data_IF_869897381046
#
_entry.id   IF_869897381046
#
_cell.length_a   1.000
_cell.length_b   1.000
_cell.length_c   1.000
_cell.angle_alpha   90.00
_cell.angle_beta   90.00
_cell.angle_gamma   90.00
#
_symmetry.space_group_name_H-M   'P 1'
#
loop_
_entity.id
_entity.type
_entity.pdbx_description
1 polymer ?
#
# COMPACT_ATOMS: atom_id res chain seq x y z
N UNK A 1 -23.96 5.28 89.79
CA UNK A 1 -24.56 6.33 89.35
C UNK A 1 -23.11 6.10 88.23
N UNK A 2 -23.56 5.98 86.73
CA UNK A 2 -23.10 6.07 85.04
C UNK A 2 -22.90 4.30 84.51
N UNK A 3 -23.75 3.67 84.34
CA UNK A 3 -24.56 3.25 82.81
C UNK A 3 -23.40 3.62 81.39
N UNK A 4 -23.82 2.71 80.60
CA UNK A 4 -23.45 2.44 78.82
C UNK A 4 -22.15 2.01 78.65
N UNK A 5 -21.71 1.46 77.83
CA UNK A 5 -22.25 1.15 76.62
C UNK A 5 -21.44 -0.24 75.75
N UNK A 6 -22.17 -1.43 74.83
CA UNK A 6 -21.27 -1.74 73.70
C UNK A 6 -20.53 -1.57 73.02
N UNK A 7 -19.61 -1.76 72.36
CA UNK A 7 -19.41 -1.12 71.11
C UNK A 7 -19.39 -2.66 70.06
N UNK A 8 -20.30 -2.64 69.36
CA UNK A 8 -20.62 -2.98 67.69
C UNK A 8 -19.29 -2.78 66.66
N UNK A 9 -18.56 -4.05 66.61
CA UNK A 9 -17.20 -4.13 65.77
C UNK A 9 -18.70 -4.15 64.43
N UNK A 10 -18.69 -3.43 63.25
CA UNK A 10 -19.12 -3.10 62.20
C UNK A 10 -17.90 -3.38 60.83
N UNK A 11 -18.08 -4.66 60.25
CA UNK A 11 -17.15 -5.03 59.71
C UNK A 11 -17.35 -4.38 57.94
N UNK A 12 -17.03 -2.78 58.05
CA UNK A 12 -17.20 -2.44 56.62
C UNK A 12 -16.75 -3.06 55.49
N UNK A 13 -17.26 -4.07 54.78
CA UNK A 13 -16.98 -4.38 53.47
C UNK A 13 -16.87 -3.24 52.41
N UNK A 14 -15.66 -3.09 51.86
CA UNK A 14 -15.02 -2.23 50.74
C UNK A 14 -15.57 -2.85 49.56
N UNK A 15 -16.48 -2.33 49.07
CA UNK A 15 -16.82 -3.17 47.65
C UNK A 15 -16.01 -2.34 46.53
N UNK A 16 -15.08 -2.73 45.95
CA UNK A 16 -14.22 -1.97 44.89
C UNK A 16 -15.08 -2.33 43.75
N UNK A 17 -16.11 -0.85 43.46
CA UNK A 17 -16.43 -0.96 42.06
C UNK A 17 -15.19 -0.77 40.91
N UNK A 18 -15.47 -1.85 40.18
CA UNK A 18 -14.26 -1.86 39.35
C UNK A 18 -15.36 -1.06 37.85
N UNK A 19 -14.84 0.10 38.00
CA UNK A 19 -14.92 1.55 36.75
C UNK A 19 -14.45 0.89 35.26
N UNK A 20 -15.29 -0.34 34.55
CA UNK A 20 -14.88 -0.54 33.10
C UNK A 20 -15.14 1.01 32.48
N UNK A 21 -14.07 1.17 32.29
CA UNK A 21 -14.02 2.54 31.58
C UNK A 21 -13.92 2.12 30.12
N UNK A 22 -14.98 2.50 29.37
CA UNK A 22 -15.18 2.27 28.02
C UNK A 22 -14.25 3.47 27.50
N UNK A 23 -13.07 3.21 27.22
CA UNK A 23 -12.20 3.97 26.28
C UNK A 23 -13.04 3.97 24.76
N UNK A 24 -13.43 4.72 24.23
CA UNK A 24 -13.66 4.74 22.85
C UNK A 24 -12.55 4.93 22.25
N UNK A 25 -12.46 4.17 21.45
CA UNK A 25 -10.55 3.82 20.82
C UNK A 25 -11.90 4.31 19.09
N UNK A 26 -11.44 6.01 19.04
CA UNK A 26 -11.77 6.52 17.96
C UNK A 26 -10.20 6.08 16.91
N UNK A 27 -10.87 5.77 15.78
CA UNK A 27 -9.63 4.63 14.88
C UNK A 27 -8.99 5.75 14.43
N UNK A 28 -7.59 6.41 14.32
CA UNK A 28 -7.39 7.66 13.57
C UNK A 28 -6.54 6.91 11.90
N UNK A 29 -6.25 7.83 11.76
CA UNK A 29 -5.76 7.69 10.12
C UNK A 29 -4.12 7.31 10.33
N UNK A 30 -3.66 6.50 10.13
CA UNK A 30 -1.98 5.97 9.82
C UNK A 30 -1.35 5.87 8.82
N UNK A 31 -0.18 6.76 8.81
CA UNK A 31 0.68 6.47 7.67
C UNK A 31 1.56 5.03 7.79
N UNK A 32 1.03 4.16 7.43
CA UNK A 32 2.40 2.65 7.26
C UNK A 32 3.14 2.81 5.79
N UNK A 33 4.04 2.05 6.29
CA UNK A 33 5.39 1.85 5.45
C UNK A 33 5.36 0.27 5.35
N UNK A 34 5.51 -0.10 3.95
CA UNK A 34 5.62 -1.72 3.58
C UNK A 34 7.28 -1.59 3.08
N UNK A 35 7.74 -2.15 3.76
CA UNK A 35 9.23 -2.58 3.03
C UNK A 35 10.10 -0.82 3.60
N UNK A 36 11.49 -1.41 3.99
CA UNK A 36 12.41 -0.59 4.79
C UNK A 36 13.89 -0.65 4.26
N UNK A 37 14.04 -1.65 3.14
CA UNK A 37 15.27 -1.73 2.56
C UNK A 37 15.61 -0.65 2.20
N UNK A 38 17.37 -0.47 1.65
CA UNK A 38 17.44 0.87 1.46
C UNK A 38 18.78 0.44 -0.15
N UNK A 39 17.81 -0.62 -0.75
CA UNK A 39 18.59 -0.86 -2.23
C UNK A 39 17.70 -0.25 -3.26
N UNK A 40 17.95 0.31 -4.24
CA UNK A 40 17.84 1.00 -5.46
C UNK A 40 16.83 -0.07 -6.71
N UNK A 41 15.60 0.17 -6.50
CA UNK A 41 15.19 -0.68 -7.89
C UNK A 41 14.69 0.14 -9.06
N UNK A 42 15.85 0.04 -9.97
CA UNK A 42 15.47 1.05 -11.22
C UNK A 42 15.62 -0.06 -12.57
N UNK A 43 15.19 -1.48 -12.01
CA UNK A 43 14.93 -2.24 -13.07
C UNK A 43 13.73 -2.47 -13.88
N UNK A 44 14.19 -1.44 -15.39
CA UNK A 44 12.71 -1.83 -16.47
C UNK A 44 11.85 -2.64 -16.25
N UNK A 45 10.64 -2.33 -16.53
CA UNK A 45 9.41 -3.21 -16.08
C UNK A 45 8.66 -3.23 -14.68
N UNK A 46 9.60 -3.37 -13.84
CA UNK A 46 9.59 -2.93 -12.19
C UNK A 46 9.88 -1.60 -11.53
N UNK A 47 10.02 -0.73 -11.89
CA UNK A 47 10.43 0.58 -11.42
C UNK A 47 9.25 0.80 -11.77
N UNK A 48 8.43 1.50 -10.20
CA UNK A 48 7.16 2.53 -11.43
C UNK A 48 7.20 3.34 -12.08
N UNK A 49 8.48 3.93 -12.02
CA UNK A 49 9.28 4.99 -13.34
C UNK A 49 10.06 4.54 -14.16
N UNK A 50 9.65 3.59 -14.81
CA UNK A 50 10.08 2.83 -15.87
C UNK A 50 10.34 3.16 -17.25
N UNK A 51 10.73 4.50 -17.78
CA UNK A 51 10.44 4.91 -18.89
C UNK A 51 11.38 4.71 -19.75
N UNK A 52 12.77 3.38 -19.47
CA UNK A 52 13.65 3.28 -20.78
C UNK A 52 12.52 2.71 -21.99
N UNK A 53 11.68 2.19 -21.97
CA UNK A 53 10.63 2.01 -23.11
C UNK A 53 9.44 3.23 -22.64
N UNK A 54 8.73 3.27 -24.08
CA UNK A 54 8.02 4.05 -24.08
C UNK A 54 6.30 3.85 -22.90
N UNK A 55 6.40 2.66 -22.91
CA UNK A 55 5.01 2.28 -21.96
C UNK A 55 5.49 1.20 -21.25
N UNK A 56 4.84 1.40 -19.64
CA UNK A 56 4.98 0.41 -18.59
C UNK A 56 4.32 -0.13 -17.80
N UNK A 57 4.07 -0.90 -17.61
CA UNK A 57 2.90 -1.42 -16.43
C UNK A 57 3.61 -2.52 -15.80
N UNK A 58 3.58 -2.47 -14.37
CA UNK A 58 4.02 -3.50 -13.03
C UNK A 58 2.43 -3.42 -12.23
N UNK A 59 2.82 -4.68 -11.70
CA UNK A 59 1.91 -4.72 -10.02
C UNK A 59 3.37 -5.28 -9.16
N UNK A 60 2.58 -4.63 -8.29
CA UNK A 60 2.87 -5.35 -6.76
C UNK A 60 1.92 -5.89 -5.87
N UNK A 61 2.85 -6.97 -5.65
CA UNK A 61 1.91 -7.73 -4.53
C UNK A 61 2.08 -7.84 -3.06
N UNK A 62 0.88 -6.99 -2.22
CA UNK A 62 1.10 -6.95 -0.67
C UNK A 62 -0.01 -8.15 0.07
N UNK A 63 1.06 -8.68 0.71
CA UNK A 63 0.50 -9.97 1.43
C UNK A 63 -0.12 -9.37 2.69
N UNK A 64 -1.16 -9.62 3.01
CA UNK A 64 -2.28 -9.77 4.16
C UNK A 64 -1.14 -9.94 5.62
N UNK A 65 -0.42 -10.81 5.53
CA UNK A 65 0.63 -10.80 6.71
C UNK A 65 1.57 -9.75 6.77
N UNK A 66 2.03 -9.25 6.07
CA UNK A 66 2.72 -7.74 5.81
C UNK A 66 2.05 -6.62 6.34
N UNK A 67 0.62 -6.73 6.12
CA UNK A 67 -0.34 -5.76 6.62
C UNK A 67 -0.81 -5.70 8.08
N UNK A 68 -0.65 -6.97 8.75
CA UNK A 68 -0.75 -7.61 9.86
C UNK A 68 0.64 -7.09 10.94
N UNK A 69 1.31 -7.35 10.47
CA UNK A 69 2.85 -6.80 11.32
C UNK A 69 2.84 -5.38 11.18
N UNK A 70 2.13 -4.71 10.15
CA UNK A 70 2.23 -3.63 10.53
C UNK A 70 1.10 -2.74 11.40
N UNK A 71 0.46 -3.82 12.27
CA UNK A 71 -0.75 -3.29 13.06
C UNK A 71 -2.00 -3.41 12.02
N UNK A 72 -2.58 -3.47 10.85
CA UNK A 72 -3.54 -3.23 10.07
C UNK A 72 -4.23 -4.69 10.42
N UNK A 73 -5.16 -4.80 11.20
CA UNK A 73 -5.38 -5.80 11.42
C UNK A 73 -6.93 -5.93 11.34
N UNK A 74 -8.05 -4.98 11.02
CA UNK A 74 -9.03 -4.36 10.52
C UNK A 74 -9.52 -4.35 9.46
N UNK A 75 -10.61 -4.04 8.88
CA UNK A 75 -11.20 -3.13 7.30
C UNK A 75 -11.12 -2.11 7.49
N UNK A 76 -10.85 -1.45 6.37
CA UNK A 76 -10.26 0.11 5.94
C UNK A 76 -10.11 0.81 5.11
N UNK A 77 -9.94 1.69 5.01
CA UNK A 77 -10.34 2.76 3.39
C UNK A 77 -8.41 2.88 3.75
N UNK A 78 -7.81 2.45 2.24
CA UNK A 78 -6.11 2.91 2.10
C UNK A 78 -6.88 4.36 0.85
N UNK A 79 -6.34 5.24 1.44
CA UNK A 79 -6.60 6.94 0.95
C UNK A 79 -5.38 7.61 0.15
N UNK A 80 -4.32 6.68 0.13
CA UNK A 80 -2.85 7.16 -0.49
C UNK A 80 -1.95 6.22 -0.61
N UNK A 81 -0.90 6.38 -1.99
CA UNK A 81 0.32 5.20 -2.02
C UNK A 81 1.32 6.59 -2.72
N UNK A 82 2.39 5.92 -1.74
CA UNK A 82 3.54 6.82 -1.99
C UNK A 82 4.84 5.95 -2.43
N UNK A 83 5.92 5.91 -3.48
CA UNK A 83 7.26 5.27 -3.25
C UNK A 83 8.39 6.82 -3.36
N UNK A 84 9.13 5.95 -2.69
CA UNK A 84 10.31 6.94 -2.70
C UNK A 84 11.75 6.79 -3.46
N UNK A 85 11.29 8.08 -4.17
CA UNK A 85 12.30 8.23 -5.65
C UNK A 85 14.20 8.64 -5.02
N UNK A 86 14.42 8.20 -5.39
CA UNK A 86 16.26 8.22 -5.60
C UNK A 86 16.77 9.00 -6.45
N UNK A 87 16.55 8.02 -7.92
CA UNK A 87 16.42 8.96 -8.83
C UNK A 87 15.55 8.83 -9.88
N UNK A 88 15.17 10.39 -10.38
CA UNK A 88 14.00 10.74 -10.91
C UNK A 88 14.12 9.57 -12.49
N UNK A 89 12.64 9.71 -12.85
CA UNK A 89 12.69 9.57 -14.74
C UNK A 89 13.34 10.57 -15.17
N UNK A 90 13.97 10.47 -16.68
CA UNK A 90 14.55 11.34 -17.92
C UNK A 90 13.53 12.38 -17.94
N UNK A 91 11.74 11.95 -17.88
CA UNK A 91 10.84 11.92 -18.31
C UNK A 91 9.56 12.13 -17.36
N UNK A 92 8.57 13.28 -17.56
CA UNK A 92 7.37 13.35 -16.75
C UNK A 92 6.50 11.68 -17.60
N UNK A 93 5.73 10.99 -16.56
CA UNK A 93 5.39 9.98 -16.95
C UNK A 93 3.61 10.02 -17.76
N UNK A 94 3.38 10.02 -18.93
CA UNK A 94 1.90 10.21 -19.32
C UNK A 94 0.92 9.35 -18.81
N UNK A 95 -0.07 9.67 -19.22
CA UNK A 95 -1.36 9.10 -18.73
C UNK A 95 -0.96 7.86 -17.36
N UNK A 96 -0.55 7.96 -16.40
CA UNK A 96 -0.23 7.90 -14.83
C UNK A 96 -1.36 7.29 -14.83
N UNK A 97 -0.96 6.13 -13.97
CA UNK A 97 -2.37 5.36 -13.18
C UNK A 97 -2.21 4.43 -12.20
N UNK A 98 -2.85 4.31 -11.33
CA UNK A 98 -3.02 3.50 -10.29
C UNK A 98 -4.06 2.97 -10.04
N UNK A 99 -3.85 1.37 -10.13
CA UNK A 99 -5.23 0.51 -9.56
C UNK A 99 -5.29 -0.89 -8.57
N UNK A 100 -6.31 -0.52 -7.88
CA UNK A 100 -5.93 -1.60 -6.74
C UNK A 100 -6.86 -2.84 -6.87
N UNK A 101 -6.48 -3.87 -6.46
CA UNK A 101 -7.39 -4.86 -6.46
C UNK A 101 -7.24 -6.11 -5.14
N UNK A 102 -8.16 -7.02 -5.04
CA UNK A 102 -8.12 -7.89 -3.75
C UNK A 102 -7.24 -9.15 -4.44
N UNK A 103 -6.38 -9.80 -3.95
CA UNK A 103 -6.67 -10.94 -4.50
C UNK A 103 -5.63 -12.11 -3.45
N UNK A 104 -5.75 -13.89 -3.77
CA UNK A 104 -5.32 -14.53 -3.61
C UNK A 104 -4.02 -15.10 -3.33
N UNK A 105 -3.39 -14.65 -4.08
CA UNK A 105 -2.36 -14.88 -4.56
C UNK A 105 -1.32 -14.51 -3.74
N UNK A 106 -0.50 -15.39 -3.37
CA UNK A 106 0.72 -15.16 -2.48
C UNK A 106 1.90 -15.05 -3.05
N UNK A 107 2.36 -15.28 -4.21
CA UNK A 107 3.32 -14.85 -4.97
C UNK A 107 2.80 -14.28 -6.62
N UNK A 108 3.30 -13.25 -7.46
CA UNK A 108 3.27 -13.03 -8.62
C UNK A 108 4.46 -13.79 -9.88
N UNK A 109 3.47 -14.67 -10.18
CA UNK A 109 4.73 -15.29 -11.29
C UNK A 109 4.28 -14.94 -13.19
N UNK A 110 3.29 -13.88 -13.16
CA UNK A 110 3.00 -13.55 -14.39
C UNK A 110 1.95 -12.30 -14.07
N UNK A 111 1.68 -11.45 -15.05
CA UNK A 111 0.90 -10.34 -15.53
C UNK A 111 -0.84 -11.04 -14.81
N UNK A 112 -1.20 -10.44 -13.29
CA UNK A 112 -2.39 -10.69 -12.82
C UNK A 112 -3.77 -9.90 -13.87
N UNK A 113 -4.22 -10.62 -13.97
CA UNK A 113 -5.88 -10.24 -14.76
C UNK A 113 -7.24 -10.18 -14.19
N UNK A 114 -7.47 -9.64 -13.05
CA UNK A 114 -7.97 -8.81 -11.94
C UNK A 114 -9.21 -7.96 -11.98
N UNK A 115 -10.18 -8.15 -11.76
CA UNK A 115 -11.49 -7.09 -11.87
C UNK A 115 -10.15 -5.84 -10.35
N UNK A 116 -10.05 -4.71 -10.97
CA UNK A 116 -9.54 -3.67 -10.35
C UNK A 116 -9.92 -2.06 -10.43
N UNK A 117 -9.78 -1.47 -9.42
CA UNK A 117 -10.63 -0.29 -9.61
C UNK A 117 -9.27 0.75 -9.41
N UNK A 118 -9.56 1.75 -10.09
CA UNK A 118 -8.76 2.99 -11.08
C UNK A 118 -8.83 3.50 -9.48
N UNK A 119 -8.13 4.11 -8.58
CA UNK A 119 -7.66 4.67 -7.63
C UNK A 119 -6.96 6.40 -7.85
N UNK A 120 -6.00 6.20 -8.84
CA UNK A 120 -5.26 7.44 -9.18
C UNK A 120 -5.01 7.57 -10.29
N UNK A 121 -5.55 8.58 -11.14
CA UNK A 121 -5.05 8.66 -12.99
C UNK A 121 -4.81 10.33 -12.84
N UNK A 122 -3.31 10.30 -13.40
CA UNK A 122 -3.29 12.01 -13.79
C UNK A 122 -2.73 12.07 -15.31
N UNK A 123 -2.98 12.67 -16.24
CA UNK A 123 -2.27 13.12 -17.74
C UNK A 123 -1.14 13.18 -17.54
N UNK A 124 -0.03 13.65 -16.63
CA UNK A 124 1.36 13.88 -16.52
C UNK A 124 1.55 14.05 -15.35
N UNK A 125 2.50 13.17 -14.99
CA UNK A 125 3.68 13.19 -13.61
C UNK A 125 5.16 13.73 -13.59
N UNK A 126 5.33 14.20 -13.03
CA UNK A 126 7.21 13.81 -12.96
C UNK A 126 7.37 13.58 -11.51
N UNK A 127 8.13 12.57 -11.71
CA UNK A 127 8.80 12.15 -9.88
C UNK A 127 9.67 12.87 -9.32
N UNK A 128 10.06 13.21 -8.16
CA UNK A 128 11.12 14.11 -7.78
C UNK A 128 11.55 13.36 -6.78
N UNK A 129 12.78 13.65 -6.09
CA UNK A 129 13.61 12.87 -5.03
C UNK A 129 13.20 12.96 -3.67
N UNK A 130 12.93 11.69 -3.37
CA UNK A 130 12.14 12.01 -1.84
C UNK A 130 10.76 11.19 -1.75
N UNK A 131 9.92 11.11 -0.95
CA UNK A 131 8.50 10.58 -1.46
C UNK A 131 7.50 10.89 -2.67
N UNK A 132 7.10 10.71 -3.03
CA UNK A 132 6.22 10.68 -4.23
C UNK A 132 4.87 10.26 -3.90
N UNK A 133 3.84 11.46 -3.05
CA UNK A 133 2.92 10.53 -2.66
C UNK A 133 1.43 10.87 -3.60
N UNK A 134 0.82 10.01 -4.20
CA UNK A 134 -0.51 10.16 -4.61
C UNK A 134 -1.49 9.81 -3.97
N UNK A 135 -2.59 10.36 -3.80
CA UNK A 135 -3.86 10.58 -3.29
C UNK A 135 -4.59 10.27 -3.98
N UNK A 136 -5.38 9.09 -3.84
CA UNK A 136 -6.87 8.43 -4.19
C UNK A 136 -7.39 9.47 -4.67
N UNK A 137 -8.36 9.29 -5.62
CA UNK A 137 -9.84 10.02 -5.69
C UNK A 137 -10.67 8.98 -5.66
N UNK A 138 -10.56 8.02 -5.20
CA UNK A 138 -11.21 6.81 -4.59
C UNK A 138 -10.70 6.11 -3.79
N UNK A 139 -11.20 6.17 -2.64
CA UNK A 139 -10.48 4.94 -1.47
C UNK A 139 -10.67 3.89 -1.74
N UNK A 140 -9.78 2.73 -1.52
CA UNK A 140 -9.76 1.99 -1.24
C UNK A 140 -10.20 1.00 -0.38
N UNK A 141 -10.99 0.25 -0.36
CA UNK A 141 -11.59 -0.34 1.16
C UNK A 141 -10.75 -1.64 0.98
N UNK A 142 -9.96 -1.84 1.78
CA UNK A 142 -9.05 -3.26 2.49
C UNK A 142 -10.59 -4.02 3.61
N UNK A 143 -10.37 -5.56 2.71
CA UNK A 143 -11.32 -6.19 3.71
C UNK A 143 -10.57 -6.62 4.84
N UNK A 144 -9.35 -6.71 4.79
CA UNK A 144 -8.72 -7.79 5.87
C UNK A 144 -8.59 -9.00 6.15
N UNK A 145 -8.91 -9.85 4.47
CA UNK A 145 -8.98 -10.90 4.44
C UNK A 145 -8.21 -11.31 3.49
N UNK A 146 -7.88 -10.62 2.20
CA UNK A 146 -7.13 -10.70 0.84
C UNK A 146 -6.03 -10.25 1.35
N UNK A 147 -5.15 -10.18 -0.19
CA UNK A 147 -3.63 -9.84 0.25
C UNK A 147 -4.00 -8.85 -1.13
N UNK A 148 -3.39 -7.28 -1.80
CA UNK A 148 -3.88 -6.31 -2.13
C UNK A 148 -2.34 -6.22 -3.40
N UNK A 149 -2.97 -6.12 -4.47
CA UNK A 149 -2.31 -6.18 -6.10
C UNK A 149 -2.47 -4.41 -6.12
N UNK A 150 -1.72 -3.82 -6.47
CA UNK A 150 -1.06 -2.56 -6.68
C UNK A 150 -0.80 -2.64 -8.47
N UNK A 151 -1.60 -2.11 -9.23
CA UNK A 151 -0.74 -1.98 -10.37
C UNK A 151 -0.74 -0.25 -11.51
N UNK A 152 0.29 -0.15 -11.77
CA UNK A 152 0.99 1.04 -11.81
C UNK A 152 1.24 1.07 -13.20
N UNK A 153 0.59 1.92 -13.75
CA UNK A 153 0.84 2.37 -15.63
C UNK A 153 1.06 3.60 -15.92
N UNK A 154 1.87 3.18 -17.06
CA UNK A 154 1.76 5.17 -17.54
C UNK A 154 2.67 4.53 -19.53
N UNK A 155 1.86 5.50 -20.22
CA UNK A 155 2.06 5.70 -21.66
C UNK A 155 1.95 6.84 -22.70
N UNK A 156 3.64 6.65 -22.78
CA UNK A 156 4.61 7.92 -23.26
C UNK A 156 4.51 7.87 -24.97
N UNK A 157 4.66 8.81 -25.31
CA UNK A 157 5.47 8.50 -27.08
C UNK A 157 7.18 8.53 -27.21
N UNK A 158 7.46 8.48 -26.44
CA UNK A 158 9.34 7.84 -26.18
C UNK A 158 9.62 7.93 -24.96
N UNK A 159 10.96 6.78 -25.52
CA UNK A 159 11.59 6.40 -24.20
C UNK A 159 12.59 7.72 -23.56
N UNK A 160 13.11 7.07 -22.35
CA UNK A 160 14.37 8.08 -21.86
C UNK A 160 15.08 6.95 -20.89
N UNK A 161 15.78 7.15 -19.76
CA UNK A 161 16.00 6.98 -18.79
C UNK A 161 15.27 6.52 -17.15
N UNK A 162 15.30 5.06 -16.99
CA UNK A 162 14.02 4.84 -15.88
C UNK A 162 14.30 5.33 -14.13
N UNK A 163 13.59 5.34 -13.93
CA UNK A 163 14.11 6.56 -12.40
C UNK A 163 14.25 5.23 -11.38
N UNK A 164 14.47 5.53 -10.55
CA UNK A 164 15.03 4.21 -9.37
C UNK A 164 13.93 5.29 -7.75
N UNK A 165 13.65 3.43 -7.39
CA UNK A 165 13.11 3.89 -6.19
C UNK A 165 13.78 3.48 -5.23
N UNK A 166 13.42 3.55 -3.67
CA UNK A 166 13.93 2.47 -2.52
C UNK A 166 12.90 1.39 -2.57
N UNK A 167 13.66 0.21 -2.74
CA UNK A 167 13.27 -1.16 -2.61
C UNK A 167 13.10 -2.03 -1.31
N UNK A 168 12.59 -3.30 -0.93
CA UNK A 168 13.13 -3.87 -0.48
C UNK A 168 12.82 -4.90 -0.98
N UNK A 169 14.15 -6.10 -0.65
CA UNK A 169 14.07 -7.76 -0.95
C UNK A 169 12.80 -8.85 0.01
N UNK A 170 11.84 -9.17 -1.31
CA UNK A 170 10.71 -9.93 -0.20
C UNK A 170 11.05 -11.18 -0.17
N UNK A 171 10.91 -12.01 0.69
CA UNK A 171 10.78 -13.58 0.53
C UNK A 171 9.98 -14.10 -0.43
N UNK A 172 9.54 -13.25 -1.50
CA UNK A 172 8.21 -13.68 -2.45
C UNK A 172 8.62 -13.26 -3.80
N UNK A 173 8.10 -13.82 -5.15
CA UNK A 173 8.08 -12.70 -6.11
C UNK A 173 7.02 -12.20 -5.76
N UNK A 174 7.19 -10.79 -6.05
CA UNK A 174 6.02 -9.82 -5.33
C UNK A 174 6.20 -8.74 -6.25
N UNK A 175 7.22 -8.56 -6.85
CA UNK A 175 6.74 -7.76 -8.26
C UNK A 175 7.13 -8.37 -9.92
N UNK A 176 5.92 -7.69 -10.61
CA UNK A 176 5.75 -8.46 -11.75
C UNK A 176 5.85 -7.17 -12.92
N UNK A 177 6.17 -7.33 -14.00
CA UNK A 177 5.82 -5.95 -15.11
C UNK A 177 6.61 -6.21 -16.24
N UNK A 178 5.52 -5.41 -17.16
CA UNK A 178 5.78 -5.68 -18.65
C UNK A 178 6.03 -4.16 -19.30
N UNK A 179 6.71 -3.87 -20.43
CA UNK A 179 7.17 -3.29 -21.02
C UNK A 179 7.41 -3.07 -22.50
N UNK A 180 6.92 -2.15 -23.78
CA UNK A 180 6.90 -1.84 -24.78
C UNK A 180 7.18 -0.92 -25.31
N UNK A 181 7.52 -0.65 -26.51
CA UNK A 181 7.47 0.75 -27.31
C UNK A 181 5.99 0.69 -28.36
N UNK A 182 5.76 2.03 -28.38
CA UNK A 182 4.56 2.04 -29.71
C UNK A 182 3.11 1.35 -28.90
N UNK A 183 2.74 1.15 -28.24
CA UNK A 183 1.93 0.17 -27.40
C UNK A 183 0.64 1.15 -27.24
N UNK A 184 -0.20 0.58 -26.00
CA UNK A 184 -0.92 1.36 -25.86
C UNK A 184 -0.78 1.16 -24.02
N UNK A 185 0.59 1.14 -23.07
CA UNK A 185 0.38 0.58 -22.07
C UNK A 185 -0.33 0.24 -20.82
N UNK A 186 -1.40 1.30 -20.87
CA UNK A 186 -2.39 1.16 -19.76
C UNK A 186 -4.09 0.49 -20.42
N UNK A 187 -3.97 0.08 -21.47
CA UNK A 187 -5.18 -1.05 -22.22
C UNK A 187 -4.57 -2.05 -21.50
N UNK A 188 -6.04 -3.01 -22.06
CA UNK A 188 -6.17 -4.58 -21.01
C UNK A 188 -5.99 -5.28 -22.38
N UNK A 189 -5.51 -5.43 -23.71
CA UNK A 189 -4.73 -6.04 -24.70
C UNK A 189 -3.07 -6.90 -24.06
N UNK A 190 -3.85 -8.32 -23.85
CA UNK A 190 -2.14 -9.08 -23.87
C UNK A 190 -1.31 -8.67 -24.91
N UNK A 191 -0.02 -7.69 -25.14
CA UNK A 191 0.96 -7.33 -26.45
C UNK A 191 2.32 -8.13 -26.06
N UNK A 192 2.77 -8.27 -27.04
CA UNK A 192 3.88 -9.42 -26.27
C UNK A 192 4.70 -8.63 -25.92
N UNK A 193 5.03 -8.75 -24.34
CA UNK A 193 5.79 -8.22 -23.47
C UNK A 193 7.12 -9.15 -23.40
N UNK A 194 8.09 -8.31 -22.89
CA UNK A 194 9.79 -8.48 -22.32
C UNK A 194 8.62 -8.29 -20.47
N UNK A 195 8.86 -9.71 -19.81
CA UNK A 195 8.52 -9.40 -18.50
C UNK A 195 9.45 -9.85 -17.70
N UNK A 196 9.59 -8.80 -16.33
CA UNK A 196 10.41 -9.03 -15.45
C UNK A 196 9.66 -9.56 -14.05
N UNK A 197 10.03 -10.78 -13.37
CA UNK A 197 9.25 -10.50 -11.97
C UNK A 197 10.64 -10.80 -10.83
N UNK A 198 10.40 -10.15 -10.11
CA UNK A 198 11.38 -10.10 -8.69
C UNK A 198 10.74 -10.15 -7.88
N UNK A 199 11.50 -10.51 -6.79
CA UNK A 199 11.38 -10.82 -5.10
C UNK A 199 11.95 -8.81 -4.42
N UNK A 200 12.84 -7.89 -5.75
CA UNK A 200 13.10 -7.20 -4.99
C UNK A 200 11.79 -5.90 -5.10
N UNK A 201 10.73 -5.14 -4.02
CA UNK A 201 9.74 -4.73 -4.60
C UNK A 201 10.15 -3.18 -3.28
N UNK A 202 9.64 -2.20 -4.83
CA UNK A 202 9.34 -0.48 -4.30
C UNK A 202 8.95 -0.67 -2.66
N UNK A 203 10.10 0.32 -1.80
CA UNK A 203 9.34 0.64 -0.45
C UNK A 203 7.74 1.37 -1.00
N UNK A 204 6.55 1.49 -0.14
CA UNK A 204 5.38 2.26 -0.16
C UNK A 204 5.11 2.23 1.13
N UNK A 205 4.38 3.70 1.20
CA UNK A 205 4.03 4.43 2.12
C UNK A 205 2.56 4.59 1.75
N UNK A 206 1.68 3.88 2.37
CA UNK A 206 -0.08 4.16 2.26
C UNK A 206 -0.64 5.05 3.24
N UNK A 207 -1.69 5.97 3.31
CA UNK A 207 -2.51 6.35 4.29
C UNK A 207 -3.50 5.53 4.73
N UNK A 208 -3.81 4.46 6.02
CA UNK A 208 -4.93 3.69 6.13
C UNK A 208 -5.45 4.47 7.21
N UNK A 209 -7.16 4.58 7.11
CA UNK A 209 -8.11 4.74 8.12
C UNK A 209 -8.84 3.25 8.64
N UNK A 210 -8.67 2.66 9.56
CA UNK A 210 -9.74 1.49 9.93
C UNK A 210 -11.05 2.19 9.95
N UNK A 211 -12.22 1.36 9.47
CA UNK A 211 -13.42 1.45 9.54
C UNK A 211 -14.07 1.84 10.92
N UNK A 212 -14.38 3.03 10.98
CA UNK A 212 -15.60 3.07 12.04
C UNK A 212 -16.58 2.03 12.52
N UNK A 213 -16.51 1.58 13.25
CA UNK A 213 -17.62 0.46 13.85
C UNK A 213 -18.68 2.06 13.70
N UNK A 214 -19.76 1.42 12.92
CA UNK A 214 -21.17 1.75 12.97
C UNK A 214 -22.37 1.61 14.46
#
# INVERSE_FOLDING_TARGET
MKINLHRFLVSRLWGTLILLSFFSYTAEAQLIQIGTGTSTQSTTGISPYGCLYEDGKVQYLIRKSELNALGINTEGNFSSLAFDCVTPPGQSLSGFSIRMSHTTLTTITGFVNTTSQVVYTTTSTMPTTGWNTYNFSSNFMYNNVDNILIQVCFDNSSWTSTGGVRATTTTFTSAHGTYMDGGVGCGTSSLSFSATATTLRPNMRMMFAPKTAG
#
